data_IF_816430598980
#
_entry.id   IF_816430598980
#
_cell.length_a   1.000
_cell.length_b   1.000
_cell.length_c   1.000
_cell.angle_alpha   90.00
_cell.angle_beta   90.00
_cell.angle_gamma   90.00
#
_symmetry.space_group_name_H-M   'P 1'
#
loop_
_entity.id
_entity.type
_entity.pdbx_description
1 polymer ?
#
# COMPACT_ATOMS: atom_id res chain seq x y z
N UNK A 1 -14.35 8.48 -32.29
CA UNK A 1 -13.11 8.07 -31.84
C UNK A 1 -12.88 8.00 -29.83
N UNK A 2 -13.68 8.42 -29.43
CA UNK A 2 -13.76 8.79 -27.62
C UNK A 2 -13.91 7.17 -27.31
N UNK A 3 -14.64 6.23 -28.00
CA UNK A 3 -15.10 4.94 -27.24
C UNK A 3 -13.99 4.06 -27.77
N UNK A 4 -12.95 4.38 -28.08
CA UNK A 4 -11.58 3.56 -28.46
C UNK A 4 -11.11 3.21 -27.61
N UNK A 5 -10.78 4.66 -27.24
CA UNK A 5 -9.78 5.42 -26.06
C UNK A 5 -10.14 4.93 -25.10
N UNK A 6 -11.59 4.95 -24.49
CA UNK A 6 -12.33 4.22 -23.23
C UNK A 6 -11.96 2.63 -22.94
N UNK A 7 -12.04 2.08 -23.99
CA UNK A 7 -11.73 0.47 -24.20
C UNK A 7 -10.17 0.22 -23.60
N UNK A 8 -9.19 0.98 -24.30
CA UNK A 8 -8.05 1.03 -24.11
C UNK A 8 -7.73 1.19 -22.77
N UNK A 9 -8.13 2.04 -22.31
CA UNK A 9 -8.15 2.82 -21.02
C UNK A 9 -8.28 1.57 -19.64
N UNK A 10 -9.67 0.85 -20.19
CA UNK A 10 -10.05 0.08 -19.05
C UNK A 10 -9.30 -0.89 -19.25
N UNK A 11 -8.91 -1.57 -20.18
CA UNK A 11 -8.41 -3.06 -20.76
C UNK A 11 -6.40 -2.50 -19.98
N UNK A 12 -5.76 -1.32 -19.68
CA UNK A 12 -4.77 -1.00 -19.36
C UNK A 12 -4.92 -1.11 -18.04
N UNK A 13 -6.06 -0.50 -17.53
CA UNK A 13 -5.93 -0.34 -15.54
C UNK A 13 -6.43 -2.08 -15.50
N UNK A 14 -7.07 -2.96 -16.06
CA UNK A 14 -7.55 -4.32 -15.34
C UNK A 14 -6.07 -5.04 -15.96
N UNK A 15 -5.33 -4.83 -16.79
CA UNK A 15 -4.12 -5.45 -16.95
C UNK A 15 -2.50 -5.40 -16.17
N UNK A 16 -2.59 -3.91 -15.74
CA UNK A 16 -1.81 -3.30 -14.83
C UNK A 16 -2.44 -4.38 -13.29
N UNK A 17 -3.35 -4.22 -13.01
CA UNK A 17 -4.25 -5.00 -11.62
C UNK A 17 -3.87 -6.26 -11.55
N UNK A 18 -3.97 -7.02 -12.49
CA UNK A 18 -3.72 -8.63 -12.92
C UNK A 18 -1.74 -8.83 -12.53
N UNK A 19 -1.20 -7.78 -13.41
CA UNK A 19 0.11 -7.97 -12.99
C UNK A 19 0.54 -7.49 -11.75
N UNK A 20 -0.03 -6.75 -11.55
CA UNK A 20 0.86 -6.42 -9.65
C UNK A 20 0.33 -7.51 -9.02
N UNK A 21 -0.79 -8.70 -9.43
CA UNK A 21 -1.08 -9.25 -8.44
C UNK A 21 -0.57 -10.67 -8.57
N UNK A 22 -0.28 -10.62 -9.72
CA UNK A 22 0.95 -11.55 -10.39
C UNK A 22 2.01 -11.91 -9.62
N UNK A 23 2.76 -10.67 -9.59
CA UNK A 23 3.95 -10.24 -9.19
C UNK A 23 3.92 -10.60 -7.31
N UNK A 24 2.79 -10.44 -6.70
CA UNK A 24 2.66 -10.50 -5.33
C UNK A 24 2.30 -11.74 -4.79
N UNK A 25 1.91 -12.60 -5.99
CA UNK A 25 1.84 -13.85 -5.49
C UNK A 25 2.83 -14.56 -6.20
N UNK A 26 3.65 -14.22 -7.32
CA UNK A 26 4.81 -15.07 -7.50
C UNK A 26 6.18 -14.81 -6.64
N UNK A 27 6.65 -13.43 -6.07
CA UNK A 27 7.36 -13.25 -4.84
C UNK A 27 6.82 -14.31 -3.83
N UNK A 28 5.71 -14.33 -2.96
CA UNK A 28 5.23 -14.66 -2.00
C UNK A 28 5.33 -16.21 -2.07
N UNK A 29 5.18 -16.94 -3.44
CA UNK A 29 5.76 -18.59 -3.72
C UNK A 29 6.91 -18.51 -3.33
N UNK A 30 8.24 -17.45 -3.95
CA UNK A 30 9.55 -17.71 -4.32
C UNK A 30 9.86 -17.39 -2.74
N UNK A 31 9.33 -16.51 -1.94
CA UNK A 31 9.93 -15.89 -0.70
C UNK A 31 9.13 -17.48 0.24
N UNK A 32 8.17 -18.24 0.66
CA UNK A 32 8.08 -19.20 0.71
C UNK A 32 9.02 -20.65 0.74
N UNK A 33 9.06 -20.59 -0.84
CA UNK A 33 10.05 -22.14 -1.37
C UNK A 33 11.58 -21.83 -0.56
N UNK A 34 12.23 -20.38 -0.43
CA UNK A 34 13.21 -20.15 0.10
C UNK A 34 13.19 -20.32 1.50
N UNK A 35 12.44 -20.32 2.43
CA UNK A 35 11.99 -20.87 3.77
C UNK A 35 11.93 -22.16 3.65
N UNK A 36 11.43 -22.71 3.11
CA UNK A 36 11.78 -24.43 3.04
C UNK A 36 12.79 -25.26 2.71
N UNK A 37 13.52 -24.20 1.85
CA UNK A 37 14.25 -24.97 1.70
C UNK A 37 15.63 -24.54 2.36
N UNK A 38 15.62 -23.61 3.08
CA UNK A 38 16.54 -23.39 4.27
C UNK A 38 16.16 -23.97 5.78
N UNK A 39 15.25 -24.46 5.85
CA UNK A 39 14.76 -24.83 6.95
C UNK A 39 14.66 -23.95 7.94
N UNK A 40 14.91 -22.55 7.85
CA UNK A 40 14.12 -21.82 8.57
C UNK A 40 12.67 -21.67 9.26
N UNK A 41 12.24 -21.90 10.01
CA UNK A 41 11.10 -21.57 10.43
C UNK A 41 10.24 -20.49 9.99
N UNK A 42 9.56 -20.69 9.34
CA UNK A 42 8.40 -19.80 8.58
C UNK A 42 7.88 -19.21 9.59
N UNK A 43 8.66 -17.53 9.55
CA UNK A 43 8.05 -16.65 10.81
C UNK A 43 7.01 -16.68 10.07
N UNK A 44 5.52 -16.58 11.06
CA UNK A 44 4.82 -16.30 10.71
C UNK A 44 4.41 -15.07 12.11
N UNK A 45 5.12 -13.90 11.43
CA UNK A 45 5.76 -12.79 12.14
C UNK A 45 3.79 -12.42 12.73
N UNK A 46 3.75 -12.94 13.74
CA UNK A 46 2.64 -12.08 14.56
C UNK A 46 2.78 -10.60 14.01
N UNK A 47 2.00 -10.16 13.48
CA UNK A 47 1.83 -8.83 12.71
C UNK A 47 1.56 -8.13 14.87
N UNK A 48 3.11 -7.22 14.37
CA UNK A 48 3.20 -6.22 15.49
C UNK A 48 2.21 -5.78 15.96
N UNK A 49 1.25 -5.37 17.04
CA UNK A 49 0.37 -4.36 17.65
C UNK A 49 0.87 -3.04 16.70
N UNK A 50 2.39 -2.97 16.96
CA UNK A 50 3.10 -1.48 17.05
C UNK A 50 3.50 -1.20 14.96
N UNK A 51 2.88 -2.79 14.41
CA UNK A 51 2.87 -2.31 12.77
C UNK A 51 1.52 -1.89 12.51
N UNK A 52 0.39 -2.18 13.28
CA UNK A 52 -0.84 -2.11 13.34
C UNK A 52 -0.91 -0.53 13.49
N UNK A 53 -0.59 -0.34 14.39
CA UNK A 53 -0.82 1.27 15.36
C UNK A 53 -0.20 2.13 14.43
N UNK A 54 1.02 1.93 13.34
CA UNK A 54 2.21 2.84 12.72
C UNK A 54 1.28 3.15 11.68
N UNK A 55 0.30 2.12 10.95
CA UNK A 55 -0.30 1.89 9.94
C UNK A 55 -1.91 3.14 9.95
N UNK A 56 -2.01 2.37 11.23
CA UNK A 56 -3.74 3.53 11.41
C UNK A 56 -3.13 4.86 11.76
N UNK A 57 -2.15 4.91 12.74
CA UNK A 57 -1.52 6.45 12.43
C UNK A 57 -1.57 7.34 11.23
N UNK A 58 -0.72 6.41 10.11
CA UNK A 58 -0.62 6.94 8.71
C UNK A 58 -1.83 7.27 7.99
N UNK A 59 -2.71 6.41 8.11
CA UNK A 59 -3.99 6.87 7.50
C UNK A 59 -4.97 7.54 7.88
N UNK A 60 -4.70 7.56 9.35
CA UNK A 60 -5.32 8.71 10.35
C UNK A 60 -4.26 10.29 9.99
N UNK A 61 -3.42 10.26 9.95
CA UNK A 61 -2.57 11.48 9.19
C UNK A 61 -2.63 11.84 7.67
N UNK A 62 -3.08 10.75 6.49
CA UNK A 62 -3.46 11.30 5.36
C UNK A 62 -4.81 11.62 5.23
N UNK A 63 -6.05 11.45 6.26
CA UNK A 63 -7.24 11.46 5.92
C UNK A 63 -7.11 13.20 7.15
N UNK A 64 -6.00 13.37 7.77
CA UNK A 64 -5.93 14.69 8.44
C UNK A 64 -5.34 15.78 7.46
N UNK A 65 -4.81 15.48 6.61
CA UNK A 65 -4.08 16.30 5.28
C UNK A 65 -5.75 16.19 4.81
N UNK A 66 -6.07 15.20 4.37
CA UNK A 66 -6.70 15.54 3.19
C UNK A 66 -7.93 16.67 3.79
N UNK A 67 -8.19 17.02 4.97
CA UNK A 67 -9.50 18.34 5.03
C UNK A 67 -8.55 19.55 4.66
N UNK A 68 -7.37 19.97 4.37
CA UNK A 68 -6.95 21.27 3.86
C UNK A 68 -7.47 21.74 2.50
N UNK A 69 -7.35 20.40 1.64
CA UNK A 69 -7.72 20.20 0.21
C UNK A 69 -9.25 20.98 0.19
N UNK A 70 -10.39 20.44 1.57
CA UNK A 70 -11.89 20.77 1.65
C UNK A 70 -11.47 22.25 1.62
N UNK A 71 -10.75 23.22 1.82
CA UNK A 71 -10.85 24.54 2.16
C UNK A 71 -10.50 25.58 0.89
N UNK A 72 -9.80 24.82 -0.15
CA UNK A 72 -9.28 25.58 -1.22
C UNK A 72 -10.60 25.09 -2.04
N UNK A 73 -10.75 26.34 -2.93
CA UNK A 73 -11.92 26.31 -4.10
C UNK A 73 -11.37 25.17 -5.29
N UNK A 74 -11.56 23.86 -4.83
CA UNK A 74 -10.73 23.75 -6.45
C UNK A 74 -12.14 22.88 -6.84
N UNK A 75 -12.20 22.24 -8.27
CA UNK A 75 -13.37 21.38 -8.42
C UNK A 75 -13.57 19.89 -8.30
N UNK A 76 -14.18 19.76 -7.78
CA UNK A 76 -14.75 18.37 -6.94
C UNK A 76 -14.31 17.07 -7.60
N UNK A 77 -14.31 16.91 -8.58
CA UNK A 77 -13.60 15.89 -9.20
C UNK A 77 -12.30 15.44 -8.58
N UNK A 78 -11.64 16.93 -8.67
CA UNK A 78 -9.96 16.76 -8.29
C UNK A 78 -9.68 16.83 -6.83
N UNK A 79 -10.86 17.50 -6.19
CA UNK A 79 -10.92 17.14 -4.69
C UNK A 79 -10.58 15.89 -3.81
N UNK A 80 -11.80 15.40 -4.71
CA UNK A 80 -12.10 14.10 -4.50
C UNK A 80 -10.69 12.44 -4.92
N UNK A 81 -10.02 13.27 -5.72
CA UNK A 81 -9.30 12.35 -6.49
C UNK A 81 -8.02 12.98 -5.66
N UNK A 82 -7.72 13.75 -5.18
CA UNK A 82 -6.44 14.52 -4.12
C UNK A 82 -6.53 13.68 -2.42
N UNK A 83 -7.59 13.64 -2.30
CA UNK A 83 -8.36 13.18 -1.12
C UNK A 83 -7.98 11.60 -0.82
N UNK A 84 -8.49 10.85 -2.01
CA UNK A 84 -7.68 9.77 -1.89
C UNK A 84 -6.32 9.27 -2.46
N UNK A 85 -5.73 9.95 -2.95
CA UNK A 85 -4.29 10.07 -2.97
C UNK A 85 -3.57 10.18 -1.94
N UNK A 86 -4.28 11.14 -1.08
CA UNK A 86 -3.31 11.61 -0.27
C UNK A 86 -3.59 10.30 1.59
N UNK A 87 -4.90 9.80 1.04
CA UNK A 87 -5.06 8.43 2.20
C UNK A 87 -4.03 7.48 2.02
N UNK A 88 -3.90 7.66 0.71
CA UNK A 88 -3.02 5.89 -0.14
C UNK A 88 -1.11 6.66 0.07
N UNK A 89 -1.38 8.08 0.34
CA UNK A 89 0.50 7.93 0.63
C UNK A 89 0.37 8.07 1.77
N UNK A 90 -0.57 8.61 2.72
CA UNK A 90 -0.28 8.55 4.43
C UNK A 90 -0.29 6.68 4.76
N UNK A 91 -1.21 6.01 4.33
CA UNK A 91 -1.52 4.57 4.69
C UNK A 91 0.27 4.11 3.79
N UNK A 92 0.76 3.87 2.74
CA UNK A 92 1.90 3.61 2.55
C UNK A 92 2.91 4.24 3.18
N UNK A 93 3.39 5.57 3.85
CA UNK A 93 3.89 5.65 4.53
C UNK A 93 4.04 5.01 5.84
N UNK A 94 2.50 4.83 6.61
CA UNK A 94 2.64 4.42 7.67
C UNK A 94 2.95 2.57 7.80
N UNK A 95 2.58 2.38 6.14
CA UNK A 95 3.22 0.76 6.26
C UNK A 95 4.89 0.29 5.87
N UNK A 96 5.52 1.64 5.14
CA UNK A 96 6.60 2.07 5.35
C UNK A 96 7.62 2.22 6.81
N UNK A 97 7.08 3.02 7.54
CA UNK A 97 7.64 2.91 8.76
C UNK A 97 7.23 1.95 9.98
N UNK A 98 6.22 1.19 9.45
CA UNK A 98 6.18 -0.36 10.11
C UNK A 98 7.40 -0.80 10.05
N UNK A 99 7.51 -1.42 8.92
CA UNK A 99 8.81 -2.09 7.74
C UNK A 99 9.98 -1.38 8.67
N UNK A 100 9.93 -0.72 9.01
CA UNK A 100 11.37 0.27 9.47
C UNK A 100 11.63 -0.16 11.01
N UNK A 101 10.26 0.26 11.63
CA UNK A 101 10.05 -0.23 13.33
C UNK A 101 10.58 -2.00 13.26
N UNK A 102 10.14 -2.48 12.42
CA UNK A 102 10.25 -3.85 12.83
C UNK A 102 11.76 -4.51 12.35
N UNK A 103 12.59 -3.78 11.24
CA UNK A 103 13.44 -4.12 11.17
C UNK A 103 14.44 -3.54 12.49
N UNK A 104 14.15 -2.59 13.36
CA UNK A 104 15.00 -2.02 14.51
C UNK A 104 14.98 -2.88 15.47
N UNK A 105 13.70 -2.90 15.79
CA UNK A 105 12.84 -3.93 16.99
C UNK A 105 13.95 -5.18 16.61
N UNK A 106 14.01 -6.36 15.31
CA UNK A 106 14.74 -7.42 15.08
C UNK A 106 16.08 -6.97 15.49
N UNK A 107 16.80 -5.63 15.24
CA UNK A 107 18.37 -5.75 15.54
C UNK A 107 18.51 -5.77 17.36
N UNK A 108 17.73 -5.96 17.69
CA UNK A 108 17.86 -5.37 19.57
C UNK A 108 17.45 -7.28 20.26
N UNK A 109 17.71 -7.90 19.48
CA UNK A 109 18.38 -9.80 20.29
C UNK A 109 19.15 -10.25 19.73
#
# INVERSE_FOLDING_TARGET
MQSLETIFLSIAIFGSGVLVIFIIAKYSYLTKKVFAEKGMPGNGSKMSYSEMACIVIGIALGLAASSVFTVMDLPEDTMDMLIYATILVGGGFGLLSAHFIRKKGEGTK
#
